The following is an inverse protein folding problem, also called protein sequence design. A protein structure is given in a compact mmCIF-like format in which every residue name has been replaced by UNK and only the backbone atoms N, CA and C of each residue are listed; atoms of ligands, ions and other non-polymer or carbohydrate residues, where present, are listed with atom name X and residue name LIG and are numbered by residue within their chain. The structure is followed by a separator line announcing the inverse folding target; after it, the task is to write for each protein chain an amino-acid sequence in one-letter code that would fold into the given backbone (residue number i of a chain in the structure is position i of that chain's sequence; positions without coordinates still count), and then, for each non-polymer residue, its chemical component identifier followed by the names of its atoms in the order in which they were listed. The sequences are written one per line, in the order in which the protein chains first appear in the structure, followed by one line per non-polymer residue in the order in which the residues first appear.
data_IF_412968049482
#
_entry.id   IF_412968049482
#
_cell.length_a   1.000
_cell.length_b   1.000
_cell.length_c   1.000
_cell.angle_alpha   90.00
_cell.angle_beta   90.00
_cell.angle_gamma   90.00
#
_symmetry.space_group_name_H-M   'P 1'
#
loop_
_entity.id
_entity.type
_entity.pdbx_description
1 polymer ?
#
# COMPACT_ATOMS: atom_id res chain seq x y z
N UNK A 1 24.75 29.71 1.50
CA UNK A 1 23.20 29.35 1.19
C UNK A 1 22.43 29.29 -0.41
N UNK A 2 21.48 28.35 -0.67
CA UNK A 2 21.49 27.85 -1.80
C UNK A 2 20.52 28.67 -2.63
N UNK A 3 20.62 29.42 -3.67
CA UNK A 3 20.31 30.23 -4.68
C UNK A 3 18.76 29.67 -5.03
N UNK A 4 18.10 31.02 -5.67
CA UNK A 4 16.20 29.95 -6.11
C UNK A 4 16.75 29.53 -7.34
N UNK A 5 17.39 29.52 -8.09
CA UNK A 5 17.41 28.64 -9.20
C UNK A 5 18.27 27.47 -8.93
N UNK A 6 18.97 27.42 -8.02
CA UNK A 6 19.85 25.97 -7.43
C UNK A 6 18.72 24.94 -6.37
N UNK A 7 17.86 26.04 -5.60
CA UNK A 7 16.54 25.36 -5.14
C UNK A 7 15.58 24.62 -6.01
N UNK A 8 15.20 25.15 -7.35
CA UNK A 8 14.39 24.71 -8.03
C UNK A 8 15.12 23.76 -9.05
N UNK A 9 16.22 23.78 -9.38
CA UNK A 9 16.86 22.61 -10.49
C UNK A 9 16.94 21.40 -8.95
N UNK A 10 16.59 21.85 -8.02
CA UNK A 10 16.87 20.13 -6.79
C UNK A 10 15.68 19.73 -6.90
N UNK A 11 14.20 20.66 -6.70
CA UNK A 11 12.79 20.25 -6.87
C UNK A 11 12.56 19.68 -8.11
N UNK A 12 13.14 20.20 -9.39
CA UNK A 12 12.66 19.16 -10.21
C UNK A 12 12.84 18.03 -10.40
N UNK A 13 14.69 17.82 -9.86
CA UNK A 13 15.54 16.55 -9.87
C UNK A 13 14.18 15.51 -9.09
N UNK A 14 13.81 15.89 -7.69
CA UNK A 14 13.23 15.05 -6.80
C UNK A 14 12.25 14.56 -7.48
N UNK A 15 10.83 15.52 -7.95
CA UNK A 15 10.06 15.39 -8.51
C UNK A 15 9.99 13.91 -9.95
N UNK A 16 11.28 14.27 -10.46
CA UNK A 16 11.89 12.86 -11.71
C UNK A 16 12.32 11.83 -10.77
N UNK A 17 13.06 11.63 -9.86
CA UNK A 17 13.11 10.68 -8.67
C UNK A 17 12.03 9.98 -8.31
N UNK A 18 11.01 11.12 -7.67
CA UNK A 18 9.73 10.03 -7.39
C UNK A 18 9.41 9.61 -8.57
N UNK A 19 8.94 9.92 -9.57
CA UNK A 19 7.91 9.79 -10.74
C UNK A 19 9.08 8.22 -11.39
N UNK A 20 10.23 8.31 -11.07
CA UNK A 20 11.05 7.13 -11.63
C UNK A 20 10.78 5.84 -10.49
N UNK A 21 10.56 6.05 -9.48
CA UNK A 21 10.40 5.23 -8.29
C UNK A 21 9.10 4.76 -8.40
N UNK A 22 7.90 5.49 -8.81
CA UNK A 22 6.89 4.67 -9.17
C UNK A 22 6.89 4.00 -10.20
N UNK A 23 6.95 4.49 -11.56
CA UNK A 23 7.43 3.93 -12.55
C UNK A 23 8.00 2.68 -12.40
N UNK A 24 8.86 2.42 -11.91
CA UNK A 24 9.66 1.00 -11.49
C UNK A 24 8.52 0.28 -10.35
N UNK A 25 8.02 0.59 -9.62
CA UNK A 25 7.24 0.02 -8.84
C UNK A 25 5.69 -0.71 -9.55
N UNK A 26 4.99 0.46 -11.06
CA UNK A 26 4.03 0.00 -11.63
C UNK A 26 4.76 -1.63 -12.54
N UNK A 27 5.82 -1.36 -13.03
CA UNK A 27 6.44 -2.22 -14.03
C UNK A 27 6.02 -3.97 -12.83
N UNK A 28 6.09 -4.14 -11.72
CA UNK A 28 5.43 -4.86 -11.33
C UNK A 28 3.75 -5.61 -10.34
N UNK A 29 3.18 -4.45 -11.36
CA UNK A 29 1.87 -4.42 -11.12
C UNK A 29 1.28 -5.05 -12.29
N UNK A 30 0.59 -6.42 -12.02
CA UNK A 30 -0.24 -7.24 -13.04
C UNK A 30 -1.48 -6.85 -13.18
N UNK A 31 -2.09 -7.66 -14.85
CA UNK A 31 -2.83 -6.88 -15.51
C UNK A 31 -4.05 -7.14 -15.02
N UNK A 32 -4.54 -8.12 -13.56
CA UNK A 32 -5.43 -8.26 -12.82
C UNK A 32 -5.05 -7.23 -11.75
N UNK A 33 -4.43 -6.22 -11.68
CA UNK A 33 -3.97 -5.71 -10.54
C UNK A 33 -3.32 -6.37 -8.80
N UNK A 34 -2.71 -7.61 -9.57
CA UNK A 34 -1.82 -8.66 -8.64
C UNK A 34 -0.42 -7.85 -8.58
N UNK A 35 0.01 -7.42 -7.17
CA UNK A 35 1.32 -6.84 -7.10
C UNK A 35 2.21 -8.25 -6.09
N UNK A 36 2.79 -8.66 -7.56
CA UNK A 36 3.82 -10.12 -7.04
C UNK A 36 4.78 -9.49 -7.73
N UNK A 37 6.07 -9.04 -6.70
CA UNK A 37 7.37 -8.80 -6.85
C UNK A 37 8.28 -10.20 -6.60
N UNK A 38 8.23 -11.07 -7.83
CA UNK A 38 9.05 -12.50 -7.90
C UNK A 38 10.80 -12.23 -7.19
N UNK A 39 11.14 -13.09 -5.75
CA UNK A 39 12.34 -13.17 -5.54
C UNK A 39 12.24 -11.80 -4.05
N UNK A 40 10.66 -11.63 -4.14
CA UNK A 40 10.28 -10.33 -2.99
C UNK A 40 9.38 -11.07 -1.97
N UNK A 41 9.56 -10.24 -0.91
CA UNK A 41 7.94 -10.37 0.17
C UNK A 41 6.57 -10.18 -0.61
N UNK A 42 5.81 -11.43 -0.19
CA UNK A 42 4.35 -11.05 -1.03
C UNK A 42 3.45 -10.17 -0.42
N UNK A 43 4.30 -9.58 0.72
CA UNK A 43 3.31 -8.68 1.27
C UNK A 43 4.09 -6.95 0.92
N UNK A 44 4.54 -7.12 -0.44
CA UNK A 44 5.82 -5.61 -0.72
C UNK A 44 4.15 -4.86 -1.00
N UNK A 45 2.68 -5.25 -1.37
CA UNK A 45 1.86 -4.01 -2.15
C UNK A 45 1.82 -3.13 -0.83
N UNK A 46 2.16 -3.37 0.29
CA UNK A 46 1.11 -2.48 1.25
C UNK A 46 1.27 -1.11 1.23
N UNK A 47 2.30 -0.62 0.74
CA UNK A 47 2.49 0.92 0.93
C UNK A 47 2.05 1.23 -1.21
N UNK A 48 1.85 0.38 -2.03
CA UNK A 48 1.90 1.08 -3.27
C UNK A 48 0.62 2.12 -3.40
N UNK A 49 -0.64 1.55 -3.05
CA UNK A 49 -1.83 2.22 -3.32
C UNK A 49 -1.56 4.03 -2.46
N UNK A 50 -0.91 3.88 -1.56
CA UNK A 50 -0.64 5.57 -1.15
C UNK A 50 0.39 6.10 -1.98
N UNK A 51 1.44 5.23 -2.20
CA UNK A 51 2.61 6.06 -2.78
C UNK A 51 2.18 6.43 -4.52
N UNK A 52 1.42 5.83 -4.78
CA UNK A 52 0.80 5.83 -6.48
C UNK A 52 0.18 6.76 -6.63
N UNK A 53 -1.26 7.34 -5.61
CA UNK A 53 -1.79 8.10 -5.67
C UNK A 53 -1.31 9.11 -5.36
N UNK A 54 -0.13 9.55 -4.95
CA UNK A 54 0.88 10.85 -4.59
C UNK A 54 1.40 11.49 -5.27
N UNK A 55 1.55 10.35 -6.47
CA UNK A 55 1.44 10.84 -8.03
C UNK A 55 0.63 10.85 -8.92
N UNK A 56 -0.66 10.69 -8.74
CA UNK A 56 -1.65 10.65 -9.40
C UNK A 56 -2.12 9.41 -10.38
N UNK A 57 -1.21 8.42 -10.14
CA UNK A 57 -1.58 7.34 -10.38
C UNK A 57 -2.84 6.44 -9.88
N UNK A 58 -3.91 6.79 -10.19
CA UNK A 58 -4.97 6.43 -8.87
C UNK A 58 -5.61 5.17 -9.67
N UNK A 59 -5.44 4.90 -10.97
CA UNK A 59 -6.35 4.11 -11.70
C UNK A 59 -5.86 2.67 -11.13
N UNK A 60 -4.41 2.43 -11.22
CA UNK A 60 -3.76 1.24 -10.87
C UNK A 60 -3.75 1.84 -9.27
N UNK A 61 -3.49 1.91 -8.35
CA UNK A 61 -3.89 2.11 -6.81
C UNK A 61 -5.12 1.63 -7.08
N UNK A 62 -6.54 2.08 -7.42
CA UNK A 62 -7.62 1.28 -6.98
C UNK A 62 -7.50 -0.41 -8.22
N UNK A 63 -6.98 -0.67 -8.75
CA UNK A 63 -6.87 -2.01 -9.61
C UNK A 63 -5.99 -3.06 -8.20
N UNK A 64 -5.39 -2.33 -7.63
CA UNK A 64 -4.16 -3.04 -6.19
C UNK A 64 -5.49 -3.28 -5.41
N UNK A 65 -5.92 -2.24 -4.94
CA UNK A 65 -6.87 -2.48 -4.00
C UNK A 65 -8.17 -3.14 -4.18
N UNK A 66 -8.64 -3.29 -5.67
CA UNK A 66 -9.55 -4.16 -5.88
C UNK A 66 -8.84 -5.97 -6.06
N UNK A 67 -7.73 -6.05 -6.09
CA UNK A 67 -7.02 -7.31 -6.41
C UNK A 67 -7.08 -7.78 -4.74
N UNK A 68 -6.75 -6.67 -3.56
CA UNK A 68 -6.12 -7.09 -2.61
C UNK A 68 -7.60 -7.49 -1.38
N UNK A 69 -9.24 -6.66 -2.32
CA UNK A 69 -10.02 -7.07 -1.59
C UNK A 69 -10.35 -8.34 -1.91
N UNK A 70 -10.42 -8.77 -2.89
CA UNK A 70 -10.65 -9.93 -3.65
C UNK A 70 -10.19 -11.16 -3.54
N UNK A 71 -8.52 -10.92 -2.81
CA UNK A 71 -7.44 -11.80 -3.14
C UNK A 71 -7.09 -11.98 -1.44
N UNK A 72 -6.48 -10.96 -0.89
CA UNK A 72 -6.14 -10.64 0.42
C UNK A 72 -6.46 -10.18 1.63
N UNK A 73 -7.78 -10.05 1.22
CA UNK A 73 -8.54 -9.78 2.87
C UNK A 73 -9.76 -10.83 3.15
N UNK A 74 -9.27 -10.46 4.55
CA UNK A 74 -10.38 -11.64 4.63
C UNK A 74 -11.35 -11.11 5.52
N UNK A 75 -12.75 -11.97 5.84
CA UNK A 75 -14.31 -11.64 6.60
C UNK A 75 -13.77 -10.77 7.50
N UNK A 76 -12.89 -11.10 8.16
CA UNK A 76 -12.91 -10.51 9.51
C UNK A 76 -11.76 -9.19 9.08
N UNK A 77 -11.59 -8.55 8.17
CA UNK A 77 -10.67 -7.50 8.14
C UNK A 77 -8.99 -7.66 7.82
N UNK A 78 -9.14 -9.01 8.74
CA UNK A 78 -7.15 -9.19 8.43
C UNK A 78 -6.89 -9.55 6.62
N UNK A 79 -5.66 -8.99 6.68
CA UNK A 79 -4.86 -9.41 5.42
C UNK A 79 -4.36 -10.45 4.91
N UNK A 80 -4.27 -11.14 4.47
CA UNK A 80 -3.35 -12.43 4.01
C UNK A 80 -1.86 -11.56 3.49
N UNK A 81 -1.01 -11.81 3.99
CA UNK A 81 0.58 -11.34 4.17
C UNK A 81 1.51 -12.22 3.77
N UNK A 82 1.16 -13.41 3.54
CA UNK A 82 2.34 -14.29 3.13
C UNK A 82 1.51 -14.90 2.39
N UNK A 83 2.38 -15.90 2.01
CA UNK A 83 2.15 -17.22 0.86
C UNK A 83 1.17 -18.20 1.59
N UNK A 84 1.24 -18.70 2.54
CA UNK A 84 0.71 -18.80 4.09
C UNK A 84 -0.75 -18.70 4.35
N UNK A 85 -1.81 -18.70 3.85
CA UNK A 85 -2.81 -18.15 4.22
C UNK A 85 -3.48 -18.37 5.67
N UNK A 86 -3.12 -19.36 6.49
CA UNK A 86 -3.09 -19.81 7.21
C UNK A 86 -2.11 -19.76 8.95
N UNK A 87 -0.66 -18.92 8.43
CA UNK A 87 0.36 -18.07 8.83
C UNK A 87 -0.29 -17.18 9.52
N UNK A 88 -0.36 -17.68 11.17
CA UNK A 88 -1.33 -16.50 12.19
C UNK A 88 -0.25 -15.95 12.89
N UNK A 89 1.34 -16.03 12.30
CA UNK A 89 2.00 -14.88 13.03
C UNK A 89 2.39 -13.71 12.22
N UNK A 90 2.53 -14.20 10.84
CA UNK A 90 3.26 -13.11 9.93
C UNK A 90 1.86 -12.78 9.13
N UNK A 91 0.80 -12.68 9.48
CA UNK A 91 -0.39 -12.53 8.85
C UNK A 91 -1.48 -11.43 9.46
N UNK A 92 -0.72 -10.84 10.98
CA UNK A 92 -0.69 -10.15 12.04
C UNK A 92 -0.44 -9.06 11.96
N UNK A 93 0.20 -8.56 11.18
CA UNK A 93 1.33 -7.73 10.72
C UNK A 93 0.54 -6.07 10.87
N UNK A 94 0.25 -5.62 11.77
CA UNK A 94 -0.56 -4.44 12.13
C UNK A 94 0.28 -2.84 11.28
N UNK A 95 1.39 -3.22 11.15
CA UNK A 95 2.52 -2.08 10.40
C UNK A 95 1.61 -2.40 8.90
N UNK A 96 1.80 -3.64 8.09
CA UNK A 96 1.08 -3.28 6.65
C UNK A 96 -0.14 -3.27 6.51
N UNK A 97 -1.15 -3.88 7.58
CA UNK A 97 -2.76 -3.30 7.65
C UNK A 97 -2.81 -2.41 7.82
N UNK A 98 -2.07 -1.47 8.27
CA UNK A 98 -2.33 0.30 8.55
C UNK A 98 -2.21 1.07 7.46
N UNK A 99 -0.46 0.66 6.67
CA UNK A 99 -0.01 0.95 5.66
C UNK A 99 -1.36 0.91 4.41
N UNK A 100 -1.67 -0.29 4.34
CA UNK A 100 -2.98 -0.69 3.36
C UNK A 100 -4.16 0.00 3.47
N UNK A 101 -4.50 0.16 4.88
CA UNK A 101 -5.59 1.10 5.31
C UNK A 101 -5.53 2.11 4.95
N UNK A 102 -4.28 3.11 5.43
CA UNK A 102 -4.53 4.64 4.49
C UNK A 102 -4.15 4.61 3.31
N UNK A 103 -3.39 4.10 2.70
CA UNK A 103 -3.49 3.92 1.31
C UNK A 103 -5.23 4.05 0.89
N UNK A 104 -6.06 2.89 0.98
CA UNK A 104 -7.09 2.71 0.93
C UNK A 104 -8.18 3.88 1.13
N UNK A 105 -8.01 4.37 1.98
CA UNK A 105 -8.82 5.44 3.31
C UNK A 105 -8.57 6.68 2.05
N UNK A 106 -7.66 7.40 1.94
CA UNK A 106 -6.34 8.03 1.09
C UNK A 106 -7.85 8.52 -0.45
N UNK A 107 -8.03 6.93 -1.16
CA UNK A 107 -8.56 6.85 -2.30
C UNK A 107 -9.85 6.61 -2.13
N UNK A 108 -10.67 6.91 -0.93
CA UNK A 108 -12.41 6.41 -0.62
C UNK A 108 -12.71 5.03 -0.70
N UNK A 109 -11.73 4.18 -1.28
CA UNK A 109 -12.06 2.84 -1.03
C UNK A 109 -12.26 2.36 0.16
N UNK A 110 -13.61 2.80 0.94
CA UNK A 110 -13.85 2.25 2.10
C UNK A 110 -14.53 0.59 1.93
N UNK A 111 -14.65 0.09 1.05
CA UNK A 111 -14.93 -1.54 0.83
C UNK A 111 -13.64 -1.96 1.19
N UNK A 112 -12.76 -1.31 0.91
CA UNK A 112 -11.23 -2.08 1.75
C UNK A 112 -11.07 -1.38 3.22
N UNK A 113 -10.80 -0.21 2.87
CA UNK A 113 -9.94 0.23 4.20
C UNK A 113 -11.13 0.71 5.49
N UNK A 114 -12.40 0.01 5.29
CA UNK A 114 -13.08 0.18 7.09
C UNK A 114 -13.20 -1.30 7.27
N UNK A 115 -13.10 -2.54 6.63
CA UNK A 115 -13.14 -3.95 7.47
C UNK A 115 -11.24 -4.03 7.72
N UNK A 116 -10.43 -3.13 7.17
CA UNK A 116 -8.86 -3.59 7.89
C UNK A 116 -9.10 -2.45 9.17
N UNK A 117 -9.43 -1.35 8.85
CA UNK A 117 -9.61 -0.58 10.29
C UNK A 117 -10.13 -1.06 11.53
N UNK A 118 -11.36 -2.01 11.63
CA UNK A 118 -12.09 -2.54 12.43
C UNK A 118 -11.18 -3.98 12.91
N UNK A 119 -10.66 -4.37 11.56
CA UNK A 119 -8.94 -5.59 12.46
C UNK A 119 -8.67 -4.97 13.16
N UNK A 120 -7.90 -3.64 12.90
CA UNK A 120 -6.88 -3.19 13.49
C UNK A 120 -7.20 -2.66 14.65
N UNK A 121 -8.85 -2.42 15.20
CA UNK A 121 -9.17 -2.07 16.31
C UNK A 121 -9.20 -2.89 17.40
N UNK A 122 -9.75 -4.55 17.08
CA UNK A 122 -9.60 -5.33 17.53
C UNK A 122 -8.58 -5.53 18.31
N UNK A 123 -6.91 -5.36 18.09
CA UNK A 123 -5.83 -5.51 17.88
C UNK A 123 -5.40 -4.83 19.37
N UNK A 124 -6.09 -3.64 19.42
CA UNK A 124 -6.34 -2.52 20.65
C UNK A 124 -5.55 -3.08 21.97
N UNK A 125 -4.51 -2.90 22.32
CA UNK A 125 -4.10 -3.24 23.69
C UNK A 125 -5.04 -2.49 25.20
N UNK A 126 -5.38 -2.89 26.22
CA UNK A 126 -6.18 -1.97 26.93
C UNK A 126 -4.99 -1.12 27.59
N UNK A 127 -3.71 -0.89 27.15
CA UNK A 127 -3.05 0.53 27.38
C UNK A 127 -3.05 1.13 26.11
N UNK A 128 -3.67 0.99 25.41
CA UNK A 128 -3.80 2.04 24.01
C UNK A 128 -3.08 1.60 23.10
N UNK A 129 -2.03 0.82 23.08
CA UNK A 129 -1.08 0.46 22.05
C UNK A 129 -1.73 -0.80 21.08
#
# INVERSE_FOLDING_TARGET
MMNRAELKCKFEAGKQAIRKAVDFQLGFLGEDGSYIWDGYVSDAYHKQAYSWNLVGNNEEAHRLLTWIRDTRLRPDGSLILTDDPNDTVNNVDLYKHSWTCQGAHRLGRFDVSYPIYQFIKTCERPCGG
#
